data_IF_201235500743
#
_entry.id   IF_201235500743
#
_cell.length_a   1.000
_cell.length_b   1.000
_cell.length_c   1.000
_cell.angle_alpha   90.00
_cell.angle_beta   90.00
_cell.angle_gamma   90.00
#
_symmetry.space_group_name_H-M   'P 1'
#
loop_
_entity.id
_entity.type
_entity.pdbx_description
1 polymer ?
#
# COMPACT_ATOMS: atom_id res chain seq x y z
N UNK A 1 3.91 -10.59 28.81
CA UNK A 1 3.28 -10.17 27.17
C UNK A 1 4.15 -11.26 26.26
N UNK A 2 5.38 -10.62 26.00
CA UNK A 2 6.15 -11.33 24.99
C UNK A 2 6.28 -12.96 25.25
N UNK A 3 6.49 -13.32 25.70
CA UNK A 3 5.90 -15.19 26.00
C UNK A 3 5.05 -15.60 25.67
N UNK A 4 3.83 -14.70 25.65
CA UNK A 4 2.19 -15.28 25.11
C UNK A 4 2.70 -15.49 23.60
N UNK A 5 3.18 -14.34 23.15
CA UNK A 5 3.24 -13.76 21.59
C UNK A 5 4.17 -15.41 21.38
N UNK A 6 5.32 -15.56 21.64
CA UNK A 6 5.95 -16.67 21.41
C UNK A 6 5.15 -18.18 21.58
N UNK A 7 4.51 -18.23 22.47
CA UNK A 7 3.67 -19.21 22.43
C UNK A 7 2.67 -19.43 21.35
N UNK A 8 2.14 -18.70 20.78
CA UNK A 8 1.26 -18.45 19.60
C UNK A 8 1.85 -18.56 18.45
N UNK A 9 2.85 -17.80 18.08
CA UNK A 9 4.06 -18.07 16.95
C UNK A 9 4.76 -20.15 17.25
N UNK A 10 4.43 -20.93 18.27
CA UNK A 10 4.47 -21.68 18.09
C UNK A 10 3.43 -23.04 17.87
N UNK A 11 2.14 -22.25 17.82
CA UNK A 11 1.25 -23.19 17.36
C UNK A 11 0.46 -23.31 15.95
N UNK A 12 0.93 -21.55 15.58
CA UNK A 12 0.93 -21.90 14.04
C UNK A 12 2.57 -22.32 12.97
N UNK A 13 2.14 -23.45 12.58
CA UNK A 13 2.96 -24.46 12.60
C UNK A 13 3.84 -23.90 11.07
N UNK A 14 5.21 -22.74 11.50
CA UNK A 14 5.83 -22.97 10.92
C UNK A 14 7.44 -23.51 11.73
N UNK A 15 7.76 -24.35 11.15
CA UNK A 15 8.82 -25.41 12.08
C UNK A 15 10.71 -24.31 11.63
N UNK A 16 10.25 -23.53 10.93
CA UNK A 16 11.44 -22.85 10.28
C UNK A 16 11.84 -21.48 10.99
N UNK A 17 10.47 -21.09 11.64
CA UNK A 17 10.73 -20.06 12.51
C UNK A 17 11.17 -20.26 13.94
N UNK A 18 11.37 -21.85 14.60
CA UNK A 18 11.38 -22.30 15.90
C UNK A 18 13.25 -22.47 15.48
N UNK A 19 13.42 -23.22 14.43
CA UNK A 19 15.10 -23.15 13.96
C UNK A 19 15.69 -21.76 13.78
N UNK A 20 15.30 -20.92 13.31
CA UNK A 20 16.13 -19.65 13.53
C UNK A 20 16.52 -19.41 15.24
N UNK A 21 15.03 -19.36 15.56
CA UNK A 21 15.39 -18.91 16.98
C UNK A 21 16.16 -19.60 17.84
N UNK A 22 16.20 -20.73 18.06
CA UNK A 22 17.59 -21.16 19.02
C UNK A 22 19.01 -20.96 18.22
N UNK A 23 19.39 -21.17 17.15
CA UNK A 23 20.88 -20.48 16.22
C UNK A 23 21.18 -18.34 16.97
N UNK A 24 19.91 -18.13 17.09
CA UNK A 24 20.24 -16.35 17.35
C UNK A 24 20.60 -16.97 19.18
N UNK A 25 19.69 -17.06 19.63
CA UNK A 25 20.15 -17.60 21.36
C UNK A 25 21.30 -17.82 21.49
N UNK A 26 22.03 -19.35 20.57
CA UNK A 26 23.18 -19.74 21.07
C UNK A 26 24.40 -18.82 20.45
N UNK A 27 24.03 -18.05 19.32
CA UNK A 27 24.97 -17.00 19.23
C UNK A 27 25.52 -15.57 19.88
N UNK A 28 24.20 -15.06 20.65
CA UNK A 28 24.08 -14.24 21.40
C UNK A 28 24.88 -14.41 22.90
N UNK A 29 24.69 -15.82 23.17
CA UNK A 29 25.16 -16.30 24.60
C UNK A 29 27.10 -16.74 24.53
N UNK A 30 27.26 -16.78 22.93
CA UNK A 30 28.67 -16.92 22.90
C UNK A 30 29.11 -14.89 22.57
N UNK A 31 28.75 -14.19 22.20
CA UNK A 31 28.94 -12.95 22.10
C UNK A 31 29.44 -12.49 23.95
N UNK A 32 31.09 -11.71 23.86
CA UNK A 32 31.28 -11.50 25.25
C UNK A 32 31.35 -9.66 25.60
N UNK A 33 30.63 -9.40 24.38
CA UNK A 33 30.77 -7.71 24.75
C UNK A 33 29.10 -7.02 24.53
N UNK A 34 28.98 -6.16 25.32
CA UNK A 34 27.46 -5.42 25.04
C UNK A 34 27.43 -4.86 23.33
N UNK A 35 28.65 -4.07 23.19
CA UNK A 35 28.53 -3.95 21.79
C UNK A 35 28.47 -4.79 20.87
N UNK A 36 29.16 -5.81 20.78
CA UNK A 36 28.85 -7.53 19.95
C UNK A 36 27.45 -7.41 20.09
N UNK A 37 26.95 -7.88 21.00
CA UNK A 37 25.23 -8.57 21.17
C UNK A 37 24.50 -7.26 20.76
N UNK A 38 24.29 -6.28 20.78
CA UNK A 38 24.22 -4.95 19.99
C UNK A 38 24.11 -4.68 18.53
N UNK A 39 25.68 -5.14 17.88
CA UNK A 39 25.90 -4.91 16.76
C UNK A 39 24.78 -6.23 15.98
N UNK A 40 25.09 -7.66 16.56
CA UNK A 40 24.00 -9.16 16.32
C UNK A 40 22.78 -8.69 16.33
N UNK A 41 22.21 -8.17 17.28
CA UNK A 41 20.65 -7.58 17.19
C UNK A 41 20.16 -6.80 16.31
N UNK A 42 21.06 -5.28 15.94
CA UNK A 42 21.01 -4.70 14.95
C UNK A 42 20.74 -5.47 13.49
N UNK A 43 21.48 -6.30 13.15
CA UNK A 43 21.90 -6.32 11.69
C UNK A 43 21.24 -7.74 11.92
N UNK A 44 21.13 -8.70 12.34
CA UNK A 44 20.07 -10.02 12.68
C UNK A 44 18.60 -9.93 12.79
N UNK A 45 18.38 -9.17 13.67
CA UNK A 45 17.09 -8.58 13.72
C UNK A 45 16.37 -7.70 13.70
N UNK A 46 16.63 -6.35 14.02
CA UNK A 46 16.29 -5.00 14.21
C UNK A 46 15.68 -4.46 12.74
N UNK A 47 17.50 -4.71 11.54
CA UNK A 47 17.03 -3.83 10.45
C UNK A 47 16.16 -5.03 9.82
N UNK A 48 16.33 -6.22 9.49
CA UNK A 48 15.26 -7.51 8.85
C UNK A 48 13.54 -6.61 9.29
N UNK A 49 13.52 -6.88 10.38
CA UNK A 49 12.43 -6.59 10.37
C UNK A 49 11.69 -5.01 10.46
N UNK A 50 12.65 -4.21 10.24
CA UNK A 50 12.70 -2.90 9.68
C UNK A 50 12.34 -3.08 8.34
N UNK A 51 13.37 -3.27 7.79
CA UNK A 51 12.79 -3.40 6.00
C UNK A 51 11.69 -3.89 5.52
N UNK A 52 11.30 -5.51 6.38
CA UNK A 52 10.34 -6.05 5.97
C UNK A 52 8.87 -5.45 6.17
N UNK A 53 9.09 -4.11 7.49
CA UNK A 53 7.77 -3.68 7.53
C UNK A 53 7.65 -2.90 6.58
N UNK A 54 8.61 -2.11 6.33
CA UNK A 54 8.69 -1.43 5.14
C UNK A 54 8.05 -1.95 3.85
N UNK A 55 8.76 -2.61 3.69
CA UNK A 55 8.56 -3.26 2.49
C UNK A 55 6.63 -3.73 2.44
N UNK A 56 6.53 -4.00 3.49
CA UNK A 56 4.84 -4.41 3.42
C UNK A 56 4.31 -3.55 3.84
N UNK A 57 4.37 -1.95 4.40
CA UNK A 57 3.78 -1.00 3.98
C UNK A 57 3.76 -0.79 2.87
N UNK A 58 4.78 -0.34 2.09
CA UNK A 58 4.67 -0.14 0.51
C UNK A 58 3.65 -0.64 -0.27
N UNK A 59 3.84 -2.05 0.34
CA UNK A 59 3.11 -3.07 -1.17
C UNK A 59 1.46 -3.03 -0.55
N UNK A 60 1.19 -2.64 0.59
CA UNK A 60 -0.02 -2.58 1.15
C UNK A 60 -0.62 -1.03 0.40
N UNK A 61 0.29 0.15 0.36
CA UNK A 61 -0.17 1.66 -0.14
C UNK A 61 0.12 1.19 -1.51
N UNK A 62 0.83 0.71 -1.83
CA UNK A 62 0.53 0.40 -3.96
C UNK A 62 -0.83 -0.12 -4.21
N UNK A 63 -1.27 -1.47 -3.91
CA UNK A 63 -2.19 -1.86 -3.52
C UNK A 63 -3.82 -1.45 -3.58
N UNK A 64 -3.75 -0.14 -2.41
CA UNK A 64 -4.71 0.98 -2.26
C UNK A 64 -4.51 1.81 -3.14
N UNK A 65 -3.61 2.18 -4.17
CA UNK A 65 -3.59 3.16 -4.77
C UNK A 65 -4.15 2.10 -6.41
N UNK A 66 -3.81 1.14 -6.39
CA UNK A 66 -4.02 0.13 -7.60
C UNK A 66 -5.74 0.34 -7.72
N UNK A 67 -5.96 -0.42 -6.17
CA UNK A 67 -7.46 -0.38 -6.00
C UNK A 67 -8.24 1.00 -6.66
N UNK A 68 -7.74 1.88 -6.32
CA UNK A 68 -8.22 3.71 -5.83
C UNK A 68 -8.46 3.73 -7.41
N UNK A 69 -7.42 3.28 -8.61
CA UNK A 69 -7.08 3.48 -10.06
C UNK A 69 -8.26 2.69 -10.83
N UNK A 70 -9.19 1.75 -10.20
CA UNK A 70 -10.00 0.69 -10.71
C UNK A 70 -10.85 1.31 -10.60
N UNK A 71 -11.14 1.65 -9.25
CA UNK A 71 -12.85 2.39 -9.06
C UNK A 71 -12.67 3.47 -10.50
N UNK A 72 -11.83 4.34 -10.33
CA UNK A 72 -11.66 5.37 -11.25
C UNK A 72 -12.47 5.09 -12.72
N UNK A 73 -11.10 3.79 -13.18
CA UNK A 73 -11.17 3.87 -14.62
C UNK A 73 -12.63 2.79 -14.91
N UNK A 74 -13.27 2.17 -13.78
CA UNK A 74 -14.60 1.68 -13.96
C UNK A 74 -15.77 2.84 -13.90
N UNK A 75 -15.63 4.05 -12.93
CA UNK A 75 -17.05 4.57 -12.49
C UNK A 75 -16.18 6.22 -13.06
N UNK A 76 -15.80 6.72 -13.81
CA UNK A 76 -14.93 8.25 -14.32
C UNK A 76 -16.32 8.26 -14.58
N UNK A 77 -17.06 7.87 -15.04
CA UNK A 77 -18.84 8.81 -15.20
C UNK A 77 -19.67 9.04 -14.40
N UNK A 78 -19.35 8.88 -13.11
CA UNK A 78 -19.79 9.28 -12.14
C UNK A 78 -19.32 10.50 -11.19
N UNK A 79 -20.02 10.77 -10.08
CA UNK A 79 -19.34 11.99 -9.44
C UNK A 79 -18.09 11.18 -8.37
N UNK A 80 -17.25 11.05 -8.78
CA UNK A 80 -16.14 10.48 -7.90
C UNK A 80 -15.43 11.22 -7.11
N UNK A 81 -15.76 11.16 -5.25
CA UNK A 81 -14.66 12.06 -4.25
C UNK A 81 -14.01 11.02 -3.69
N UNK A 82 -12.80 11.26 -2.84
CA UNK A 82 -11.88 10.96 -2.36
C UNK A 82 -12.79 9.80 -0.99
N UNK A 83 -13.66 10.90 -0.87
CA UNK A 83 -14.80 10.10 0.34
C UNK A 83 -15.52 8.53 0.11
N UNK A 84 -15.88 8.93 -1.03
CA UNK A 84 -16.56 8.12 -1.97
C UNK A 84 -15.36 6.66 -1.45
N UNK A 85 -14.29 6.61 -2.12
CA UNK A 85 -13.45 5.59 -1.99
C UNK A 85 -13.18 5.38 -0.60
N UNK A 86 -12.67 6.35 0.38
CA UNK A 86 -12.56 6.34 1.53
C UNK A 86 -13.47 5.41 2.13
N UNK A 87 -14.98 5.57 2.41
CA UNK A 87 -15.56 4.96 2.48
C UNK A 87 -15.95 3.50 2.01
N UNK A 88 -15.70 3.04 0.35
CA UNK A 88 -15.56 1.91 -0.19
C UNK A 88 -14.45 0.83 0.28
N UNK A 89 -13.39 1.78 0.62
CA UNK A 89 -12.39 0.76 0.74
C UNK A 89 -11.67 0.64 2.25
N UNK A 90 -12.46 1.39 3.50
CA UNK A 90 -12.40 1.26 4.79
C UNK A 90 -11.33 2.18 5.28
N UNK A 91 -10.93 3.26 4.48
CA UNK A 91 -9.84 3.87 4.97
C UNK A 91 -10.29 5.32 5.08
N UNK A 92 -9.22 6.18 6.33
CA UNK A 92 -9.99 7.33 6.30
C UNK A 92 -9.57 7.99 4.83
N UNK A 93 -10.36 9.20 4.85
CA UNK A 93 -9.59 10.17 3.74
C UNK A 93 -8.38 10.54 3.44
N UNK A 94 -8.27 11.25 4.51
CA UNK A 94 -6.44 11.62 4.40
C UNK A 94 -5.68 10.70 4.36
N UNK A 95 -5.82 9.38 4.74
CA UNK A 95 -4.79 8.27 4.87
C UNK A 95 -4.88 8.35 2.92
N UNK A 96 -5.73 7.88 1.99
CA UNK A 96 -5.94 7.82 0.85
C UNK A 96 -5.74 9.24 0.15
N UNK A 97 -5.20 10.30 0.60
CA UNK A 97 -5.45 11.25 -0.17
C UNK A 97 -3.73 11.44 -0.52
N UNK A 98 -3.03 10.95 0.93
CA UNK A 98 -1.44 10.67 1.13
C UNK A 98 -0.93 9.13 0.44
N UNK A 99 -1.45 8.59 0.05
CA UNK A 99 -0.95 7.15 -0.48
C UNK A 99 -1.04 6.93 -2.01
N UNK A 100 -2.32 7.60 -1.96
CA UNK A 100 -2.97 7.74 -4.21
C UNK A 100 -1.60 9.18 -4.51
N UNK A 101 -1.60 10.17 -3.75
CA UNK A 101 -0.63 11.77 -4.62
C UNK A 101 0.80 10.43 -4.17
N UNK A 102 1.32 9.89 -3.49
CA UNK A 102 2.80 9.14 -3.27
C UNK A 102 2.70 8.12 -4.52
N UNK A 103 1.79 7.56 -4.79
CA UNK A 103 1.64 6.30 -5.53
C UNK A 103 1.72 6.84 -7.37
N UNK A 104 0.82 7.90 -7.06
CA UNK A 104 0.25 8.35 -8.70
C UNK A 104 0.98 9.49 -8.81
N UNK A 105 1.72 10.39 -7.98
CA UNK A 105 2.21 11.38 -8.41
C UNK A 105 1.56 12.74 -8.43
N UNK A 106 0.12 12.80 -8.94
CA UNK A 106 -0.83 13.57 -9.02
C UNK A 106 -2.05 13.70 -7.66
N UNK A 107 -2.63 14.49 -7.50
CA UNK A 107 -3.91 14.43 -6.59
C UNK A 107 -5.02 13.61 -6.85
N UNK A 108 -5.97 13.04 -6.41
CA UNK A 108 -7.07 12.21 -6.92
C UNK A 108 -8.20 12.68 -8.15
N UNK A 109 -8.48 14.09 -7.76
CA UNK A 109 -9.24 15.27 -8.27
C UNK A 109 -8.56 15.57 -10.11
N UNK A 110 -7.21 15.50 -9.99
CA UNK A 110 -6.53 15.77 -11.09
C UNK A 110 -6.41 14.03 -11.74
N UNK A 111 -6.02 13.55 -11.26
CA UNK A 111 -5.81 11.81 -11.83
C UNK A 111 -7.42 11.66 -12.60
N UNK A 112 -8.50 12.10 -11.81
CA UNK A 112 -10.01 11.67 -12.32
C UNK A 112 -10.23 12.39 -13.76
N UNK A 113 -9.92 13.54 -13.80
CA UNK A 113 -9.65 14.80 -14.60
C UNK A 113 -9.12 14.47 -15.70
N UNK A 114 -7.77 13.90 -15.71
CA UNK A 114 -6.99 13.83 -16.78
C UNK A 114 -7.44 12.58 -17.05
N UNK A 115 -7.81 11.49 -16.34
CA UNK A 115 -8.19 10.45 -17.19
C UNK A 115 -9.89 10.57 -18.15
N UNK A 116 -10.81 11.17 -17.39
CA UNK A 116 -11.90 11.32 -18.30
C UNK A 116 -11.47 12.23 -19.88
N UNK A 117 -10.06 13.59 -19.56
CA UNK A 117 -9.78 14.24 -20.77
C UNK A 117 -9.34 13.60 -21.83
N UNK A 118 -8.55 11.78 -21.23
CA UNK A 118 -8.12 11.03 -22.46
C UNK A 118 -8.92 10.02 -22.98
N UNK A 119 -10.23 9.92 -21.98
CA UNK A 119 -11.19 9.49 -22.66
C UNK A 119 -12.15 10.08 -24.27
N UNK A 120 -12.67 11.21 -23.43
CA UNK A 120 -12.76 12.65 -24.08
C UNK A 120 -12.10 12.78 -25.93
N UNK A 121 -10.99 12.81 -25.53
CA UNK A 121 -9.64 13.08 -26.69
C UNK A 121 -10.19 11.68 -27.38
N UNK A 122 -10.17 10.27 -26.86
CA UNK A 122 -10.09 8.94 -27.96
C UNK A 122 -11.60 9.13 -28.40
N UNK A 123 -12.87 9.52 -27.61
CA UNK A 123 -13.97 9.47 -28.73
C UNK A 123 -14.12 10.46 -29.44
N UNK A 124 -13.73 11.70 -29.72
CA UNK A 124 -13.46 12.73 -30.93
C UNK A 124 -12.76 12.34 -32.23
N UNK A 125 -11.58 11.26 -31.61
CA UNK A 125 -10.77 10.94 -32.77
C UNK A 125 -11.71 9.49 -33.33
N UNK A 126 -12.15 8.89 -32.89
CA UNK A 126 -13.04 7.40 -32.85
C UNK A 126 -14.30 7.29 -33.26
N UNK A 127 -15.04 8.24 -32.74
CA UNK A 127 -16.61 8.58 -33.21
C UNK A 127 -17.33 9.92 -33.03
N UNK A 128 -18.26 9.61 -34.47
CA UNK A 128 -19.20 10.82 -34.29
C UNK A 128 -19.78 11.57 -33.79
N UNK A 129 -19.77 11.32 -32.64
CA UNK A 129 -20.52 11.86 -31.32
C UNK A 129 -20.29 13.20 -31.35
N UNK A 130 -21.50 13.81 -30.97
CA UNK A 130 -21.38 15.46 -30.74
C UNK A 130 -20.61 15.60 -29.82
N UNK A 131 -20.16 17.19 -30.24
CA UNK A 131 -19.07 17.53 -28.79
C UNK A 131 -19.67 18.12 -27.37
N UNK A 132 -21.01 18.31 -27.55
CA UNK A 132 -21.73 18.37 -26.66
C UNK A 132 -22.42 17.17 -25.74
N UNK A 133 -22.02 16.14 -26.28
CA UNK A 133 -22.34 15.00 -25.84
C UNK A 133 -20.79 14.41 -24.76
N UNK A 134 -19.71 14.62 -25.27
CA UNK A 134 -18.43 13.93 -24.95
C UNK A 134 -18.05 14.93 -23.59
N UNK A 135 -18.56 16.07 -23.42
CA UNK A 135 -18.34 17.10 -22.54
C UNK A 135 -19.04 17.10 -21.33
N UNK A 136 -20.51 15.83 -21.18
CA UNK A 136 -21.19 15.74 -20.04
C UNK A 136 -20.36 14.78 -19.02
N UNK A 137 -19.38 13.87 -19.42
CA UNK A 137 -19.00 13.10 -18.35
C UNK A 137 -17.82 13.35 -17.84
N UNK A 138 -17.05 15.16 -18.13
CA UNK A 138 -16.05 15.96 -17.62
C UNK A 138 -16.76 16.24 -16.79
N UNK A 139 -17.93 16.98 -16.77
CA UNK A 139 -18.10 18.15 -16.09
C UNK A 139 -19.05 17.84 -14.13
N UNK A 140 -18.97 16.44 -14.26
CA UNK A 140 -19.76 15.99 -13.01
C UNK A 140 -18.32 15.50 -12.04
#
# INVERSE_FOLDING_TARGET
MLINLVRELQQAGDSRAAYGQFHLFDEISRLKTVSEIEDCLMERVIAPMASAFHEKLESQNKNISERMMEIIHKEYDVELTLDVCASRLNYHPNYLKTVFRKEAGVNFSEYVSNYRLGIAKRWLLETDMKISDIAIPLLI
#
